data_IF_412838462294
#
_entry.id   IF_412838462294
#
_cell.length_a   1.000
_cell.length_b   1.000
_cell.length_c   1.000
_cell.angle_alpha   90.00
_cell.angle_beta   90.00
_cell.angle_gamma   90.00
#
_symmetry.space_group_name_H-M   'P 1'
#
loop_
_entity.id
_entity.type
_entity.pdbx_description
1 polymer ?
#
# COMPACT_ATOMS: atom_id res chain seq x y z
N UNK A 1 -25.89 -13.14 3.65
CA UNK A 1 -24.70 -12.30 4.35
C UNK A 1 -23.39 -11.82 3.70
N UNK A 2 -23.48 -10.67 3.06
CA UNK A 2 -21.94 -9.99 2.56
C UNK A 2 -20.90 -10.21 3.62
N UNK A 3 -19.60 -11.19 2.83
CA UNK A 3 -18.33 -11.35 3.84
C UNK A 3 -17.96 -10.21 3.83
N UNK A 4 -17.43 -9.41 4.61
CA UNK A 4 -16.53 -7.79 4.38
C UNK A 4 -14.98 -8.01 3.65
N UNK A 5 -14.94 -7.65 2.83
CA UNK A 5 -13.56 -7.46 1.83
C UNK A 5 -12.05 -7.29 2.69
N UNK A 6 -12.72 -6.40 3.85
CA UNK A 6 -11.22 -6.58 5.11
C UNK A 6 -11.91 -6.34 6.31
N UNK A 7 -11.33 -7.76 7.05
CA UNK A 7 -12.18 -7.76 8.16
C UNK A 7 -10.57 -7.66 9.45
N UNK A 8 -10.77 -6.74 10.58
CA UNK A 8 -9.85 -6.20 11.56
C UNK A 8 -10.31 -6.43 12.79
N UNK A 9 -9.62 -7.64 13.43
CA UNK A 9 -10.28 -7.86 14.81
C UNK A 9 -9.20 -8.06 15.96
N UNK A 10 -9.48 -7.12 17.23
CA UNK A 10 -8.64 -6.46 18.32
C UNK A 10 -7.30 -6.70 17.59
N UNK A 11 -6.58 -5.51 16.93
CA UNK A 11 -5.54 -5.46 16.17
C UNK A 11 -4.99 -4.71 17.78
N UNK A 12 -3.50 -5.13 17.17
CA UNK A 12 -2.52 -4.17 18.18
C UNK A 12 -1.14 -4.66 17.65
N UNK A 13 -0.66 -2.86 17.70
CA UNK A 13 0.38 -2.73 16.89
C UNK A 13 1.18 -2.07 18.30
N UNK A 14 2.44 -2.54 18.79
CA UNK A 14 3.65 -1.82 19.15
C UNK A 14 4.74 -1.60 18.24
N UNK A 15 5.13 -0.43 18.96
CA UNK A 15 6.55 0.26 18.72
C UNK A 15 7.47 0.01 19.83
N UNK A 16 8.79 -0.15 19.61
CA UNK A 16 9.92 -0.07 20.50
C UNK A 16 10.52 1.13 20.51
N UNK A 17 10.57 2.15 21.73
CA UNK A 17 11.26 3.17 21.40
C UNK A 17 12.34 3.46 22.87
N UNK A 18 13.03 4.43 22.92
CA UNK A 18 13.88 4.41 24.09
C UNK A 18 13.29 5.09 25.21
N UNK A 19 12.00 5.34 25.42
CA UNK A 19 11.42 5.54 26.38
C UNK A 19 10.07 4.95 27.15
N UNK A 20 9.80 3.45 25.85
CA UNK A 20 9.45 2.08 26.10
C UNK A 20 9.28 1.87 25.26
N UNK A 21 7.78 0.71 25.22
CA UNK A 21 6.44 0.42 24.57
C UNK A 21 5.73 1.63 24.10
N UNK A 22 5.32 1.46 22.72
CA UNK A 22 4.36 2.47 22.84
C UNK A 22 3.35 1.69 22.21
N UNK A 23 2.36 1.63 22.39
CA UNK A 23 0.94 1.01 21.49
C UNK A 23 0.22 2.38 20.70
N UNK A 24 0.89 1.71 19.65
CA UNK A 24 0.22 2.63 18.29
C UNK A 24 -1.11 2.18 18.35
N UNK A 25 -1.62 1.02 17.92
CA UNK A 25 -2.55 0.56 17.97
C UNK A 25 -3.32 -0.55 19.01
N UNK A 26 -4.31 -0.04 19.84
CA UNK A 26 -4.45 -1.18 20.91
C UNK A 26 -5.94 -1.77 20.63
N UNK A 27 -5.76 -2.92 20.01
CA UNK A 27 -7.30 -3.28 20.43
C UNK A 27 -8.59 -2.76 19.16
N UNK A 28 -7.61 -2.50 18.01
CA UNK A 28 -8.99 -1.81 17.21
C UNK A 28 -10.09 -3.10 16.49
N UNK A 29 -11.12 -3.23 16.22
CA UNK A 29 -11.77 -4.35 15.09
C UNK A 29 -12.77 -3.33 14.05
N UNK A 30 -13.14 -3.11 13.42
CA UNK A 30 -13.87 -2.94 12.57
C UNK A 30 -13.80 -3.91 11.13
N UNK A 31 -14.90 -3.51 10.38
CA UNK A 31 -15.11 -4.51 8.96
C UNK A 31 -14.95 -3.29 8.02
N UNK A 32 -14.32 -4.11 6.96
CA UNK A 32 -14.69 -3.09 5.47
C UNK A 32 -15.33 -3.93 4.23
N UNK A 33 -16.51 -3.31 4.01
CA UNK A 33 -17.61 -3.97 3.01
C UNK A 33 -16.72 -3.81 1.09
N UNK A 34 -17.36 -4.88 0.22
CA UNK A 34 -16.73 -4.11 -0.62
C UNK A 34 -17.41 -3.21 -1.35
N UNK A 35 -16.60 -2.00 -2.31
CA UNK A 35 -17.26 -1.00 -2.58
C UNK A 35 -17.53 0.46 -1.40
N UNK A 36 -17.04 -0.30 -0.17
CA UNK A 36 -17.48 0.40 1.06
C UNK A 36 -15.99 2.00 1.19
N UNK A 37 -16.42 2.85 1.34
CA UNK A 37 -15.78 3.71 1.72
C UNK A 37 -15.33 4.25 3.29
N UNK A 38 -14.31 3.77 4.11
CA UNK A 38 -14.01 4.26 5.88
C UNK A 38 -12.85 5.39 5.95
N UNK A 39 -13.27 5.99 6.32
CA UNK A 39 -12.55 7.22 7.24
C UNK A 39 -12.21 6.90 8.34
N UNK A 40 -10.80 7.04 8.19
CA UNK A 40 -10.09 7.00 9.69
C UNK A 40 -9.70 8.32 10.82
N UNK A 41 -10.60 9.16 11.27
CA UNK A 41 -10.46 10.63 11.72
C UNK A 41 -9.94 10.84 13.63
N UNK A 42 -8.85 11.96 13.45
CA UNK A 42 -8.72 11.68 14.94
C UNK A 42 -7.57 12.41 15.37
N UNK A 43 -7.28 13.26 16.03
CA UNK A 43 -5.83 14.29 16.84
C UNK A 43 -4.66 13.69 16.15
N UNK A 44 -3.35 14.32 15.73
CA UNK A 44 -2.19 13.65 15.41
C UNK A 44 -1.24 13.40 16.72
N UNK A 45 -0.74 12.08 16.31
CA UNK A 45 -0.46 11.03 16.87
C UNK A 45 -1.16 10.34 17.53
N UNK A 46 -2.50 9.64 17.16
CA UNK A 46 -3.66 9.21 17.86
C UNK A 46 -3.67 7.78 16.93
N UNK A 47 -2.77 7.45 16.41
CA UNK A 47 -2.50 5.74 15.65
C UNK A 47 -3.23 5.49 14.79
N UNK A 48 -3.70 7.00 13.89
CA UNK A 48 -3.98 6.57 12.59
C UNK A 48 -3.17 5.97 11.01
N UNK A 49 -1.57 6.73 10.81
CA UNK A 49 -0.73 6.30 10.09
C UNK A 49 -0.17 5.14 10.31
N UNK A 50 -0.27 4.70 11.94
CA UNK A 50 0.17 3.47 12.50
C UNK A 50 -1.12 2.23 12.09
N UNK A 51 -2.43 2.52 11.92
CA UNK A 51 -2.97 1.38 11.75
C UNK A 51 -3.25 1.24 10.47
N UNK A 52 -3.21 2.41 9.01
CA UNK A 52 -3.02 1.91 7.98
C UNK A 52 -1.28 1.45 7.03
N UNK A 53 -0.61 1.79 8.26
CA UNK A 53 0.43 1.18 7.89
C UNK A 53 0.54 -0.79 8.32
N UNK A 54 0.02 -0.93 9.54
CA UNK A 54 -0.43 -2.35 9.90
C UNK A 54 -1.25 -3.08 8.83
N UNK A 55 -2.04 -2.33 8.74
CA UNK A 55 -3.23 -2.62 7.40
C UNK A 55 -2.72 -3.79 6.28
N UNK A 56 -1.36 -2.91 6.11
CA UNK A 56 -0.65 -3.27 4.92
C UNK A 56 0.58 -4.01 5.63
N UNK A 57 0.88 -4.33 6.30
CA UNK A 57 2.25 -4.67 6.78
C UNK A 57 3.16 -3.83 6.51
N UNK A 58 3.64 -2.99 6.93
CA UNK A 58 4.43 -1.83 6.38
C UNK A 58 4.72 -0.96 7.88
N UNK A 59 4.10 -1.92 8.95
CA UNK A 59 4.61 -0.81 9.93
C UNK A 59 6.21 -1.04 11.01
N UNK A 60 7.28 -1.88 10.00
CA UNK A 60 8.26 -1.42 10.29
C UNK A 60 8.91 -0.05 11.00
N UNK A 61 9.52 0.59 11.99
CA UNK A 61 10.39 -0.86 13.27
C UNK A 61 9.00 -1.58 13.81
N UNK A 62 7.72 -1.46 13.94
CA UNK A 62 6.91 -1.65 14.76
C UNK A 62 6.39 -3.28 14.59
N UNK A 63 5.91 -3.97 15.50
CA UNK A 63 5.44 -5.28 15.37
C UNK A 63 3.77 -5.41 15.86
N UNK A 64 3.23 -6.17 15.23
CA UNK A 64 1.68 -6.68 14.96
C UNK A 64 2.02 -8.02 16.81
N UNK A 65 1.41 -7.43 17.57
CA UNK A 65 1.49 -8.58 18.48
C UNK A 65 0.07 -9.25 19.32
N UNK A 66 -1.16 -8.79 18.61
CA UNK A 66 -2.67 -9.60 18.72
C UNK A 66 -2.92 -9.42 17.39
N UNK A 67 -4.54 -9.37 17.64
CA UNK A 67 -5.58 -9.89 16.46
C UNK A 67 -5.14 -10.29 15.44
N UNK A 68 -6.32 -9.96 14.13
CA UNK A 68 -6.12 -10.38 12.83
C UNK A 68 -6.32 -9.55 11.98
N UNK A 69 -5.64 -9.71 10.85
CA UNK A 69 -6.47 -8.91 9.36
C UNK A 69 -6.54 -9.95 8.62
N UNK A 70 -7.75 -9.47 8.20
CA UNK A 70 -8.43 -10.96 7.28
C UNK A 70 -8.62 -9.51 5.41
N UNK A 71 -8.41 -10.64 4.60
CA UNK A 71 -8.35 -9.10 3.21
C UNK A 71 -9.09 -10.41 2.49
N UNK A 72 -10.43 -10.26 1.81
CA UNK A 72 -10.61 -11.33 0.53
C UNK A 72 -11.01 -12.85 1.17
N UNK A 73 -10.76 -12.97 2.56
CA UNK A 73 -10.86 -14.35 3.18
C UNK A 73 -9.56 -14.90 3.49
N UNK A 74 -8.71 -14.34 3.50
CA UNK A 74 -7.20 -14.96 3.58
C UNK A 74 -6.47 -14.21 4.49
N UNK A 75 -6.17 -14.86 5.59
CA UNK A 75 -5.52 -14.28 7.05
C UNK A 75 -3.74 -13.53 6.37
N UNK A 76 -3.94 -12.23 6.78
CA UNK A 76 -2.39 -11.89 6.54
C UNK A 76 -1.27 -11.12 7.52
N UNK A 77 -2.21 -11.70 8.92
CA UNK A 77 -1.47 -11.53 10.19
C UNK A 77 -0.24 -11.83 10.47
N UNK A 78 0.33 -12.96 9.99
CA UNK A 78 1.64 -13.72 9.78
C UNK A 78 1.91 -14.04 8.27
N UNK A 79 1.70 -13.14 7.18
CA UNK A 79 2.00 -13.28 5.77
C UNK A 79 3.18 -12.86 5.72
N UNK A 80 4.13 -14.16 4.82
CA UNK A 80 5.31 -13.81 4.93
C UNK A 80 5.70 -12.61 3.76
N UNK A 81 6.50 -12.25 3.75
CA UNK A 81 7.36 -11.43 2.70
C UNK A 81 6.68 -11.47 0.94
N UNK A 82 6.78 -12.85 0.87
CA UNK A 82 6.41 -13.16 0.03
C UNK A 82 4.75 -12.67 -0.55
N UNK A 83 4.03 -13.76 0.48
CA UNK A 83 2.29 -13.56 0.19
C UNK A 83 2.18 -11.80 0.20
N UNK A 84 2.87 -10.83 1.21
CA UNK A 84 2.67 -9.53 1.15
C UNK A 84 2.98 -9.48 -0.20
N UNK A 85 3.81 -9.41 -1.05
CA UNK A 85 4.35 -9.35 -2.52
C UNK A 85 3.49 -9.21 -3.26
N UNK A 86 2.40 -10.31 -3.37
CA UNK A 86 1.44 -11.03 -4.38
C UNK A 86 0.32 -10.10 -4.00
N UNK A 87 0.18 -9.67 -2.93
CA UNK A 87 -1.21 -8.74 -2.57
C UNK A 87 -1.31 -6.89 -2.55
N UNK A 88 0.09 -6.73 -2.05
CA UNK A 88 0.62 -5.41 -2.46
C UNK A 88 0.72 -5.23 -3.74
N UNK A 89 0.33 -3.65 -3.99
CA UNK A 89 0.55 -3.18 -5.13
C UNK A 89 -0.61 -3.50 -6.08
N UNK A 90 -1.19 -4.55 -6.42
CA UNK A 90 -2.23 -5.09 -7.02
C UNK A 90 -3.94 -5.10 -6.51
N UNK A 91 -3.70 -5.06 -5.62
CA UNK A 91 -5.19 -5.73 -4.56
C UNK A 91 -4.85 -4.47 -3.36
N UNK A 92 -4.04 -4.77 -2.74
CA UNK A 92 -3.54 -3.49 -1.76
C UNK A 92 -2.81 -2.52 -2.27
N UNK A 93 -3.02 -1.51 -2.06
CA UNK A 93 -2.11 -0.49 -2.81
C UNK A 93 -2.26 1.15 -1.27
N UNK A 94 -0.72 1.63 -1.26
CA UNK A 94 -1.27 2.61 -0.71
C UNK A 94 -0.93 4.30 -0.80
N UNK A 95 -0.92 5.44 -0.99
CA UNK A 95 -0.83 6.49 -1.29
C UNK A 95 -0.27 7.78 0.13
N UNK A 96 0.48 7.62 -0.11
CA UNK A 96 1.16 8.31 1.09
C UNK A 96 1.01 10.20 0.94
N UNK A 97 0.92 10.41 2.50
CA UNK A 97 0.45 11.94 2.30
C UNK A 97 1.74 12.50 1.83
N UNK A 98 2.76 12.49 1.87
CA UNK A 98 4.00 13.62 1.19
C UNK A 98 4.58 12.26 0.05
N UNK A 99 3.95 12.33 -0.94
CA UNK A 99 4.43 11.49 -2.19
C UNK A 99 5.36 12.30 -2.48
N UNK A 100 6.25 13.15 -2.48
CA UNK A 100 7.44 13.91 -2.69
C UNK A 100 8.24 13.29 -2.33
N UNK A 101 8.63 12.59 -1.05
CA UNK A 101 9.85 12.34 -0.69
C UNK A 101 9.89 10.41 -0.96
N UNK A 102 9.00 10.29 -1.71
CA UNK A 102 9.17 8.83 -2.39
C UNK A 102 9.11 8.58 -3.73
N UNK A 103 9.67 9.99 -4.55
CA UNK A 103 9.99 10.08 -5.82
C UNK A 103 11.44 10.12 -5.68
N UNK A 104 12.52 9.87 -6.71
CA UNK A 104 13.90 10.07 -6.63
C UNK A 104 13.82 11.06 -7.67
N UNK A 105 14.40 12.48 -7.19
CA UNK A 105 14.82 13.69 -8.66
C UNK A 105 15.23 13.45 -9.94
N UNK A 106 15.65 12.71 -9.99
CA UNK A 106 16.67 11.91 -10.72
C UNK A 106 16.16 11.29 -12.14
N UNK A 107 14.98 10.93 -11.84
CA UNK A 107 14.31 9.93 -13.04
C UNK A 107 12.87 10.73 -13.29
N UNK A 108 12.76 10.63 -14.42
CA UNK A 108 11.06 11.12 -15.10
C UNK A 108 9.26 10.69 -14.23
N UNK A 109 8.51 11.16 -13.93
CA UNK A 109 7.43 10.45 -13.24
C UNK A 109 6.87 9.49 -14.08
N UNK A 110 6.73 9.14 -15.65
CA UNK A 110 6.72 8.14 -16.36
C UNK A 110 7.76 6.91 -15.84
N UNK A 111 8.88 6.97 -15.62
CA UNK A 111 10.12 5.72 -15.22
C UNK A 111 9.69 5.52 -14.18
N UNK A 112 9.31 6.37 -13.12
CA UNK A 112 9.14 5.62 -11.78
C UNK A 112 8.23 4.99 -11.65
N UNK A 113 6.69 5.80 -11.87
CA UNK A 113 5.48 5.18 -12.33
C UNK A 113 5.57 3.43 -13.06
N UNK A 114 6.39 3.42 -14.17
CA UNK A 114 6.76 2.31 -15.06
C UNK A 114 7.59 1.45 -14.02
N UNK A 115 8.31 1.43 -12.85
CA UNK A 115 9.07 0.83 -12.08
C UNK A 115 8.44 0.17 -12.02
N UNK A 116 6.94 0.98 -10.41
CA UNK A 116 6.34 0.45 -9.87
C UNK A 116 5.65 -0.79 -10.58
N UNK A 117 4.69 -0.42 -11.69
CA UNK A 117 4.72 -1.90 -12.57
C UNK A 117 5.29 -2.69 -12.39
N UNK A 118 6.60 -2.51 -13.43
CA UNK A 118 7.17 -4.12 -13.69
C UNK A 118 7.72 -4.47 -12.22
N UNK A 119 7.96 -4.27 -11.22
CA UNK A 119 8.34 -4.77 -10.06
C UNK A 119 7.35 -5.83 -9.42
N UNK A 120 5.67 -5.61 -9.66
CA UNK A 120 4.73 -6.25 -9.34
C UNK A 120 4.35 -6.91 -10.63
N UNK A 121 4.62 -6.95 -11.69
CA UNK A 121 4.12 -7.20 -13.14
C UNK A 121 5.26 -8.76 -13.38
N UNK A 122 6.50 -8.40 -13.18
CA UNK A 122 7.36 -9.40 -13.86
C UNK A 122 7.93 -8.73 -15.22
N UNK A 123 6.96 -7.85 -16.07
CA UNK A 123 7.49 -7.45 -17.09
C UNK A 123 8.55 -6.81 -17.62
N UNK A 124 9.45 -7.25 -18.60
CA UNK A 124 10.62 -6.32 -19.21
C UNK A 124 9.92 -5.60 -20.17
N UNK A 125 9.73 -4.12 -20.26
CA UNK A 125 9.33 -3.20 -21.21
C UNK A 125 10.16 -2.94 -22.52
N UNK A 126 10.50 -4.04 -23.09
CA UNK A 126 11.01 -4.18 -24.48
C UNK A 126 9.93 -4.34 -25.54
N UNK A 127 8.89 -5.18 -25.11
CA UNK A 127 7.73 -5.83 -25.48
C UNK A 127 6.55 -4.24 -25.43
N UNK A 128 6.73 -3.24 -24.57
CA UNK A 128 5.33 -2.48 -24.52
C UNK A 128 5.79 -1.56 -25.63
N UNK A 129 7.13 -0.97 -25.73
CA UNK A 129 7.02 0.36 -26.80
C UNK A 129 6.89 0.09 -27.74
N UNK A 130 6.86 -1.44 -28.59
CA UNK A 130 6.94 -1.57 -30.28
C UNK A 130 5.62 -2.27 -30.29
N UNK A 131 4.57 -2.30 -29.36
CA UNK A 131 3.17 -2.50 -29.38
C UNK A 131 2.07 -1.91 -29.98
N UNK A 132 1.92 -2.16 -31.21
CA UNK A 132 0.89 -0.83 -31.91
C UNK A 132 -0.20 -0.75 -31.12
N UNK A 133 -0.73 -1.21 -30.13
CA UNK A 133 -1.88 -0.85 -29.16
C UNK A 133 -1.85 -0.11 -28.08
N UNK A 134 -0.85 0.93 -28.32
CA UNK A 134 -0.73 2.12 -27.25
C UNK A 134 -1.53 3.39 -28.00
N UNK A 135 -2.18 3.91 -27.61
CA UNK A 135 -3.32 4.75 -27.61
C UNK A 135 -2.48 6.22 -27.29
N UNK A 136 -1.49 6.72 -28.12
CA UNK A 136 -0.84 8.27 -28.59
C UNK A 136 0.28 8.36 -29.03
N UNK A 137 0.58 7.59 -30.06
CA UNK A 137 1.66 7.90 -31.31
C UNK A 137 1.34 8.21 -32.07
N UNK A 138 -0.02 9.97 -31.98
CA UNK A 138 -0.05 10.17 -33.04
C UNK A 138 0.58 11.40 -32.86
N UNK A 139 1.84 12.00 -33.43
CA UNK A 139 2.30 13.08 -34.19
C UNK A 139 2.65 14.48 -33.72
N UNK A 140 3.59 15.07 -33.46
CA UNK A 140 4.09 16.14 -33.40
C UNK A 140 5.59 16.05 -33.45
N UNK A 141 5.59 15.97 -35.14
CA UNK A 141 7.12 16.23 -35.49
C UNK A 141 6.86 17.87 -35.64
N UNK A 142 8.01 19.40 -35.26
CA UNK A 142 7.90 20.39 -34.96
C UNK A 142 9.06 21.53 -34.88
N UNK A 143 9.71 21.54 -35.76
CA UNK A 143 10.97 22.03 -35.76
C UNK A 143 10.59 23.63 -35.31
N UNK A 144 11.45 24.02 -34.41
CA UNK A 144 11.97 25.80 -35.24
C UNK A 144 12.29 26.27 -33.85
N UNK A 145 13.85 26.28 -33.78
CA UNK A 145 14.84 27.22 -33.20
C UNK A 145 14.79 27.52 -31.94
#
# INVERSE_FOLDING_TARGET
MTNPLLRVADLQTRYRTRDGVVHAVDGISFDVAEDEIVGIVGESGCGKSATALSLLGLQDPGEIVGGSIRFDGTDLTDATEREWRGVRGDRLSMVFQNPESTLNPVFTVGEQIAESVKVHEGSPVSACVTSSACPGSAATAGTHR
#
